data_IF_791598280087
#
_entry.id   IF_791598280087
#
_cell.length_a   1.000
_cell.length_b   1.000
_cell.length_c   1.000
_cell.angle_alpha   90.00
_cell.angle_beta   90.00
_cell.angle_gamma   90.00
#
_symmetry.space_group_name_H-M   'P 1'
#
loop_
_entity.id
_entity.type
_entity.pdbx_description
1 polymer ?
#
# COMPACT_ATOMS: atom_id res chain seq x y z
N UNK A 1 43.50 -21.60 -2.09
CA UNK A 1 43.25 -22.85 -1.13
C UNK A 1 43.09 -22.19 0.57
N UNK A 2 41.82 -22.21 0.81
CA UNK A 2 41.94 -21.63 2.27
C UNK A 2 40.83 -23.15 2.63
N UNK A 3 41.64 -22.93 3.85
CA UNK A 3 41.01 -24.45 4.85
C UNK A 3 40.22 -23.65 5.99
N UNK A 4 38.90 -24.03 6.14
CA UNK A 4 38.37 -24.61 7.58
C UNK A 4 38.86 -24.04 9.17
N UNK A 5 37.74 -22.95 9.63
CA UNK A 5 37.64 -23.71 10.60
C UNK A 5 36.27 -22.98 11.41
N UNK A 6 35.39 -24.49 11.30
CA UNK A 6 34.73 -25.19 12.17
C UNK A 6 35.25 -25.23 13.47
N UNK A 7 34.82 -24.43 14.68
CA UNK A 7 34.61 -24.86 16.01
C UNK A 7 33.49 -24.67 17.19
N UNK A 8 32.85 -25.51 17.45
CA UNK A 8 31.94 -25.96 18.24
C UNK A 8 31.98 -25.47 19.33
N UNK A 9 31.42 -24.20 20.13
CA UNK A 9 31.71 -23.99 21.43
C UNK A 9 30.42 -24.39 22.16
N UNK A 10 30.11 -25.14 23.09
CA UNK A 10 28.91 -26.36 23.43
C UNK A 10 29.86 -25.82 25.06
N UNK A 11 28.91 -25.07 26.02
CA UNK A 11 28.86 -24.86 27.65
C UNK A 11 29.45 -23.54 27.90
N UNK A 12 28.30 -22.34 27.78
CA UNK A 12 27.85 -22.24 29.61
C UNK A 12 26.05 -21.79 29.31
N UNK A 13 25.69 -21.67 30.24
CA UNK A 13 24.18 -20.84 30.38
C UNK A 13 23.82 -19.82 29.59
N UNK A 14 24.47 -20.18 28.56
CA UNK A 14 23.89 -18.39 27.43
C UNK A 14 22.77 -18.40 27.10
N UNK A 15 22.24 -16.78 27.14
CA UNK A 15 21.30 -16.82 26.34
C UNK A 15 21.48 -17.29 25.04
N UNK A 16 20.91 -18.02 24.37
CA UNK A 16 21.38 -19.01 23.08
C UNK A 16 20.65 -16.77 21.97
N UNK A 17 21.89 -16.76 21.41
CA UNK A 17 22.09 -15.34 20.44
C UNK A 17 20.35 -16.14 19.56
N UNK A 18 19.30 -14.50 19.25
CA UNK A 18 18.21 -14.84 18.26
C UNK A 18 18.99 -15.85 17.21
N UNK A 19 18.56 -16.49 16.27
CA UNK A 19 19.05 -17.52 15.10
C UNK A 19 18.10 -16.78 13.80
N UNK A 20 18.75 -16.26 13.01
CA UNK A 20 17.75 -16.29 11.87
C UNK A 20 16.85 -17.15 11.06
N UNK A 21 15.81 -16.81 10.90
CA UNK A 21 14.40 -17.76 10.86
C UNK A 21 14.99 -18.58 9.58
N UNK A 22 15.79 -18.53 8.30
CA UNK A 22 16.66 -18.90 7.37
C UNK A 22 17.44 -20.08 7.71
N UNK A 23 17.95 -19.72 8.96
CA UNK A 23 18.92 -20.65 9.34
C UNK A 23 18.43 -21.71 10.42
N UNK A 24 16.98 -21.86 10.55
CA UNK A 24 16.78 -22.55 11.73
C UNK A 24 16.24 -24.03 10.55
N UNK A 25 16.33 -25.37 11.60
CA UNK A 25 16.39 -26.44 11.16
C UNK A 25 14.40 -26.96 10.69
N UNK A 26 14.42 -27.24 9.16
CA UNK A 26 13.23 -27.55 8.29
C UNK A 26 12.32 -28.45 9.23
N UNK A 27 12.65 -29.22 10.11
CA UNK A 27 11.44 -29.76 11.09
C UNK A 27 11.43 -28.83 12.07
N UNK A 28 11.49 -27.58 12.46
CA UNK A 28 11.97 -27.00 13.53
C UNK A 28 9.78 -26.77 13.89
N UNK A 29 9.43 -27.16 14.93
CA UNK A 29 8.16 -26.79 15.69
C UNK A 29 8.18 -26.32 16.95
N UNK A 30 7.70 -25.47 17.56
CA UNK A 30 7.61 -24.89 18.76
C UNK A 30 6.63 -24.39 18.91
N UNK A 31 6.34 -23.89 20.16
CA UNK A 31 5.15 -23.15 20.84
C UNK A 31 6.50 -21.29 20.65
N UNK A 32 5.21 -20.40 20.62
CA UNK A 32 5.53 -18.79 20.68
C UNK A 32 5.32 -18.54 22.00
N UNK A 33 6.44 -18.63 22.87
CA UNK A 33 6.22 -17.53 24.13
C UNK A 33 5.52 -16.59 24.48
N UNK A 34 6.19 -15.69 23.60
CA UNK A 34 6.61 -14.56 23.29
C UNK A 34 7.06 -13.36 22.30
N UNK A 35 6.34 -12.46 21.73
CA UNK A 35 6.76 -11.76 20.38
C UNK A 35 7.02 -10.26 20.65
N UNK A 36 8.80 -9.97 20.75
CA UNK A 36 9.40 -8.56 20.87
C UNK A 36 9.21 -8.11 19.63
N UNK A 37 8.86 -7.02 19.33
CA UNK A 37 8.74 -6.19 18.19
C UNK A 37 9.95 -5.17 18.37
N UNK A 38 11.02 -4.65 17.84
CA UNK A 38 11.78 -3.41 17.25
C UNK A 38 11.49 -2.63 15.98
N UNK A 39 10.98 -1.78 15.80
CA UNK A 39 10.90 -0.67 14.94
C UNK A 39 11.68 0.38 14.80
N UNK A 40 12.24 0.76 13.91
CA UNK A 40 13.74 1.31 13.10
C UNK A 40 12.95 2.34 12.50
N UNK A 41 13.76 3.71 12.70
CA UNK A 41 12.69 4.43 11.39
C UNK A 41 13.24 4.36 10.17
N UNK A 42 12.60 5.59 9.44
CA UNK A 42 12.89 5.14 7.53
C UNK A 42 14.02 5.98 7.45
N UNK A 43 15.53 6.73 8.00
CA UNK A 43 16.22 6.96 7.76
C UNK A 43 17.30 6.29 8.69
N UNK A 44 16.93 5.65 9.38
CA UNK A 44 18.07 4.95 10.71
C UNK A 44 19.21 3.90 9.59
N UNK A 45 20.38 4.27 10.11
CA UNK A 45 21.45 3.73 9.18
C UNK A 45 22.19 3.69 8.06
N UNK A 46 20.64 5.35 7.42
CA UNK A 46 21.01 6.05 6.20
C UNK A 46 23.23 6.04 5.88
N UNK A 47 22.97 6.07 5.03
CA UNK A 47 24.64 6.66 4.34
C UNK A 47 24.26 8.53 4.07
N UNK A 48 24.93 9.27 4.92
CA UNK A 48 25.68 10.63 4.99
C UNK A 48 26.50 11.03 3.95
N UNK A 49 26.41 11.80 3.06
CA UNK A 49 27.38 12.29 2.22
C UNK A 49 27.51 13.98 2.77
N UNK A 50 26.82 14.78 3.03
CA UNK A 50 27.22 16.17 3.21
C UNK A 50 26.25 16.38 4.29
N UNK A 51 26.30 17.44 5.24
CA UNK A 51 25.62 17.48 6.52
C UNK A 51 23.65 18.34 6.53
N UNK A 52 23.98 18.98 5.37
CA UNK A 52 22.58 18.82 4.60
C UNK A 52 21.44 17.69 4.58
N UNK A 53 22.03 16.78 4.06
CA UNK A 53 21.17 15.52 3.96
C UNK A 53 21.36 15.13 5.24
N UNK A 54 22.23 14.83 6.35
CA UNK A 54 21.91 14.91 7.79
C UNK A 54 20.66 15.77 8.63
N UNK A 55 21.10 16.88 8.02
CA UNK A 55 19.80 17.27 8.81
C UNK A 55 18.25 17.34 7.97
N UNK A 56 18.19 16.99 6.88
CA UNK A 56 17.39 16.30 6.20
C UNK A 56 16.73 15.04 6.72
N UNK A 57 17.37 14.56 7.00
CA UNK A 57 16.78 12.23 7.08
C UNK A 57 16.36 13.32 9.05
N UNK A 58 16.93 13.68 9.80
CA UNK A 58 16.47 14.02 10.86
C UNK A 58 15.46 14.83 11.01
N UNK A 59 15.39 15.67 10.28
CA UNK A 59 13.85 16.16 10.13
C UNK A 59 12.94 15.31 9.64
N UNK A 60 13.33 14.55 8.88
CA UNK A 60 12.45 13.11 8.52
C UNK A 60 12.02 12.16 9.60
N UNK A 61 13.02 11.58 9.91
CA UNK A 61 12.50 10.92 11.31
C UNK A 61 11.93 11.51 12.13
N UNK A 62 11.73 12.74 12.62
CA UNK A 62 10.73 13.52 13.73
C UNK A 62 9.49 13.72 12.96
N UNK A 63 9.40 13.79 11.93
CA UNK A 63 8.39 13.70 11.03
C UNK A 63 7.36 12.72 10.81
N UNK A 64 7.96 11.21 10.75
CA UNK A 64 8.19 10.09 10.40
C UNK A 64 7.35 10.07 11.67
N UNK A 65 6.03 9.02 11.69
CA UNK A 65 5.00 7.93 12.66
C UNK A 65 5.41 6.54 12.35
N UNK A 66 6.04 6.23 13.18
CA UNK A 66 6.27 4.73 13.38
C UNK A 66 5.32 4.28 13.52
N UNK A 67 5.55 2.60 12.44
CA UNK A 67 4.76 1.61 12.34
C UNK A 67 4.53 1.19 13.81
N UNK A 68 2.90 0.86 14.05
CA UNK A 68 2.46 0.58 15.59
C UNK A 68 3.09 -1.11 15.25
N UNK A 69 3.56 -1.55 17.02
CA UNK A 69 3.94 -2.70 16.82
C UNK A 69 2.33 -3.55 16.69
N UNK A 70 1.19 -3.54 17.15
CA UNK A 70 0.25 -4.06 16.78
C UNK A 70 -0.39 -4.19 15.36
N UNK A 71 0.15 -3.00 14.46
CA UNK A 71 -0.16 -3.20 13.02
C UNK A 71 1.21 -4.65 12.65
N UNK A 72 2.45 -4.65 12.70
CA UNK A 72 3.06 -5.66 12.49
C UNK A 72 2.79 -7.01 13.39
N UNK A 73 2.09 -7.00 14.48
CA UNK A 73 1.38 -7.92 14.93
C UNK A 73 0.60 -8.59 14.03
N UNK A 74 0.05 -8.11 13.60
CA UNK A 74 -1.37 -7.64 12.26
C UNK A 74 -1.20 -8.77 11.52
N UNK A 75 0.04 -8.48 10.87
CA UNK A 75 0.48 -9.27 9.67
C UNK A 75 1.39 -10.46 9.67
N UNK A 76 1.81 -10.93 10.96
CA UNK A 76 2.09 -12.17 11.33
C UNK A 76 1.29 -13.13 11.15
N UNK A 77 1.44 -14.44 10.57
CA UNK A 77 0.69 -15.55 10.73
C UNK A 77 0.38 -16.57 11.86
N UNK A 78 0.58 -15.63 12.94
CA UNK A 78 0.79 -16.33 14.15
C UNK A 78 0.46 -15.43 15.20
N UNK A 79 0.28 -15.59 16.20
CA UNK A 79 0.41 -15.41 17.95
C UNK A 79 0.79 -15.77 18.96
N UNK A 80 0.91 -15.25 20.28
CA UNK A 80 1.46 -15.68 21.31
C UNK A 80 0.70 -16.68 21.81
N UNK A 81 1.19 -17.87 21.46
CA UNK A 81 0.68 -19.37 23.01
C UNK A 81 0.66 -20.37 21.10
N UNK A 82 0.64 -20.11 19.77
CA UNK A 82 0.33 -20.67 18.67
C UNK A 82 1.59 -21.60 18.80
N UNK A 83 1.47 -22.86 17.88
CA UNK A 83 2.34 -23.68 17.18
C UNK A 83 2.90 -23.08 16.23
N UNK A 84 4.08 -22.66 15.97
CA UNK A 84 4.88 -22.40 14.56
C UNK A 84 5.69 -23.38 13.97
N UNK A 85 5.76 -23.50 12.72
CA UNK A 85 6.99 -24.17 12.26
C UNK A 85 7.88 -23.07 11.40
N UNK A 86 9.11 -23.53 10.83
CA UNK A 86 10.00 -22.38 10.61
C UNK A 86 9.43 -22.01 8.80
N UNK A 87 8.24 -23.12 8.35
CA UNK A 87 7.59 -22.19 7.38
C UNK A 87 6.72 -20.88 7.62
N UNK A 88 5.83 -21.38 8.63
CA UNK A 88 5.15 -20.03 9.03
C UNK A 88 5.75 -19.08 8.91
N UNK A 89 7.14 -18.97 10.48
CA UNK A 89 7.60 -17.64 10.29
C UNK A 89 8.45 -17.43 9.19
N UNK A 90 9.20 -18.30 8.28
CA UNK A 90 9.19 -17.27 6.46
C UNK A 90 8.49 -16.59 5.88
N UNK A 91 7.09 -17.39 6.39
CA UNK A 91 5.69 -16.50 5.52
C UNK A 91 5.69 -15.38 5.77
N UNK A 92 5.67 -15.07 7.35
CA UNK A 92 4.95 -14.22 7.86
C UNK A 92 6.39 -12.78 7.64
N UNK A 93 7.98 -13.39 7.46
CA UNK A 93 8.58 -12.55 7.11
C UNK A 93 8.51 -12.10 6.38
N UNK A 94 8.31 -13.14 5.41
CA UNK A 94 7.41 -12.39 3.67
C UNK A 94 6.54 -11.66 3.78
N UNK A 95 5.36 -11.84 4.34
CA UNK A 95 4.29 -10.83 4.68
C UNK A 95 4.82 -9.71 4.84
N UNK A 96 5.55 -9.15 6.24
CA UNK A 96 5.79 -8.29 6.41
C UNK A 96 6.93 -7.23 4.95
N UNK A 97 7.89 -7.96 4.46
CA UNK A 97 8.30 -7.23 3.91
C UNK A 97 7.64 -6.73 2.70
N UNK A 98 6.30 -7.75 2.15
CA UNK A 98 5.68 -6.81 0.92
C UNK A 98 4.78 -5.40 1.49
N UNK A 99 4.85 -4.89 2.70
CA UNK A 99 4.13 -3.98 2.62
C UNK A 99 4.77 -2.95 2.65
N UNK A 100 4.14 -2.16 1.70
CA UNK A 100 4.78 -0.63 0.83
C UNK A 100 5.10 0.47 2.30
N UNK A 101 5.17 0.35 3.57
CA UNK A 101 5.37 0.90 4.52
C UNK A 101 6.55 0.30 4.99
N UNK A 102 7.32 -0.37 4.87
CA UNK A 102 8.47 -0.98 5.52
C UNK A 102 9.11 -1.33 4.77
N UNK A 103 10.30 -1.01 4.66
CA UNK A 103 11.87 -1.53 3.86
C UNK A 103 12.18 -2.88 3.79
N UNK A 104 12.58 -3.11 5.16
CA UNK A 104 12.60 -4.57 5.14
C UNK A 104 11.84 -5.12 6.82
N UNK A 105 12.47 -6.55 7.14
CA UNK A 105 11.44 -6.77 7.99
C UNK A 105 12.39 -8.33 8.53
N UNK A 106 13.17 -8.31 9.45
CA UNK A 106 13.67 -9.35 9.98
C UNK A 106 13.17 -10.45 11.22
N UNK A 107 12.66 -11.47 11.16
CA UNK A 107 12.63 -12.62 12.67
C UNK A 107 13.72 -13.30 12.50
N UNK A 108 13.84 -13.13 13.70
CA UNK A 108 14.74 -14.27 14.56
C UNK A 108 14.29 -15.30 15.57
N UNK A 109 14.53 -16.14 15.83
CA UNK A 109 14.25 -17.26 17.31
C UNK A 109 15.36 -17.10 17.96
N UNK A 110 14.84 -17.16 19.87
CA UNK A 110 15.38 -17.43 20.71
C UNK A 110 14.71 -18.72 21.14
N UNK A 111 15.44 -19.72 21.35
CA UNK A 111 14.87 -20.43 22.30
C UNK A 111 15.03 -20.71 24.01
N UNK A 112 14.01 -20.93 24.53
CA UNK A 112 14.40 -20.37 26.01
C UNK A 112 14.10 -22.00 26.23
N UNK A 113 15.20 -22.57 27.27
CA UNK A 113 15.42 -23.92 28.12
C UNK A 113 13.35 -24.21 28.94
N UNK A 114 13.03 -24.80 28.15
CA UNK A 114 12.06 -25.28 28.98
C UNK A 114 10.08 -24.59 28.79
N UNK A 115 10.79 -23.48 27.68
CA UNK A 115 9.17 -22.24 28.09
C UNK A 115 8.81 -22.10 26.55
N UNK A 116 9.67 -22.97 25.52
CA UNK A 116 9.31 -22.52 24.04
C UNK A 116 10.15 -21.63 23.79
N UNK A 117 9.70 -20.93 21.98
CA UNK A 117 10.56 -19.61 21.81
C UNK A 117 10.32 -18.64 21.30
N UNK A 118 11.08 -17.51 22.02
CA UNK A 118 11.11 -15.90 21.48
C UNK A 118 11.20 -15.44 20.22
N UNK A 119 10.86 -15.08 19.91
CA UNK A 119 10.44 -14.29 18.41
C UNK A 119 10.60 -13.14 18.20
N UNK A 120 11.57 -12.33 18.11
CA UNK A 120 12.27 -11.07 17.88
C UNK A 120 11.97 -11.08 16.11
N UNK A 121 11.31 -9.66 15.63
CA UNK A 121 10.55 -9.08 14.83
C UNK A 121 11.07 -7.50 14.65
N UNK A 122 12.45 -7.33 13.81
CA UNK A 122 12.60 -6.54 13.80
C UNK A 122 12.39 -5.87 12.26
N UNK A 123 11.81 -4.69 12.42
CA UNK A 123 11.06 -4.07 11.11
C UNK A 123 12.04 -2.66 10.65
N UNK A 124 12.18 -1.99 9.89
CA UNK A 124 12.55 -1.18 9.11
C UNK A 124 11.75 -0.42 8.24
N UNK A 125 11.34 0.65 9.38
CA UNK A 125 9.85 1.52 8.29
C UNK A 125 10.82 2.42 6.96
N UNK A 126 10.04 2.22 6.73
CA UNK A 126 10.19 3.24 4.97
C UNK A 126 9.44 5.00 5.07
N UNK A 127 9.68 5.70 4.84
CA UNK A 127 9.78 6.79 4.34
C UNK A 127 8.04 6.94 3.65
N UNK A 128 7.07 7.25 4.07
CA UNK A 128 5.64 7.08 3.35
C UNK A 128 5.17 8.18 2.48
N UNK A 129 5.56 9.51 3.28
CA UNK A 129 5.17 11.05 2.45
C UNK A 129 5.61 11.09 1.37
N UNK A 130 4.69 10.83 0.00
CA UNK A 130 4.98 11.21 -1.19
C UNK A 130 5.02 12.40 -1.80
N UNK A 131 5.47 13.27 -2.31
CA UNK A 131 4.44 14.46 -2.91
C UNK A 131 4.95 14.08 -4.42
N UNK A 132 4.09 14.07 -5.55
CA UNK A 132 3.80 14.35 -6.53
C UNK A 132 3.64 15.16 -7.74
N UNK A 133 4.05 15.27 -8.81
CA UNK A 133 3.79 16.11 -9.75
C UNK A 133 3.29 15.69 -11.14
N UNK A 134 2.91 16.36 -11.90
CA UNK A 134 2.73 15.47 -13.79
C UNK A 134 2.43 16.71 -14.11
N UNK A 135 2.92 16.51 -15.50
CA UNK A 135 2.94 17.81 -16.62
C UNK A 135 2.56 16.82 -18.20
N UNK A 136 1.47 17.24 -18.76
CA UNK A 136 1.63 16.77 -20.39
C UNK A 136 0.54 17.41 -21.09
N UNK A 137 1.39 17.46 -22.60
CA UNK A 137 1.51 18.64 -23.49
C UNK A 137 -0.04 17.54 -24.39
N UNK A 138 -1.05 17.98 -24.66
CA UNK A 138 -1.77 17.47 -25.96
C UNK A 138 -2.39 18.01 -26.57
N UNK A 139 -1.97 18.31 -27.54
CA UNK A 139 -2.16 19.21 -28.87
C UNK A 139 -1.84 20.57 -28.41
N UNK A 140 -2.48 21.57 -28.42
CA UNK A 140 -2.60 23.20 -27.93
C UNK A 140 -2.39 23.10 -26.00
N UNK A 141 -2.63 22.21 -25.74
CA UNK A 141 -3.10 22.48 -24.49
C UNK A 141 -2.15 21.78 -23.31
N UNK A 142 -2.37 22.28 -22.40
CA UNK A 142 -1.51 21.56 -21.09
C UNK A 142 -2.57 21.02 -20.19
N UNK A 143 -1.78 19.49 -19.38
CA UNK A 143 -2.94 18.89 -18.15
C UNK A 143 -1.84 18.97 -17.54
N UNK A 144 -1.79 18.83 -16.43
CA UNK A 144 -1.14 18.86 -15.14
C UNK A 144 -1.82 17.97 -13.59
N UNK A 145 -1.18 17.96 -12.90
CA UNK A 145 -1.80 17.25 -11.55
C UNK A 145 -0.14 18.06 -10.64
N UNK A 146 -1.03 18.26 -9.32
CA UNK A 146 0.11 18.12 -7.94
C UNK A 146 -0.45 17.26 -6.81
N UNK A 147 0.00 16.78 -5.91
CA UNK A 147 -0.62 16.36 -4.89
C UNK A 147 0.72 15.07 -4.16
N UNK A 148 -0.04 15.20 -2.93
CA UNK A 148 0.66 13.99 -1.38
C UNK A 148 0.15 13.24 -1.26
N UNK A 149 0.62 12.33 -0.95
CA UNK A 149 -0.17 10.97 -0.04
C UNK A 149 1.37 10.72 0.40
N UNK A 150 0.04 10.08 1.75
CA UNK A 150 0.82 9.27 3.03
C UNK A 150 0.14 7.79 3.02
N UNK A 151 1.13 6.92 2.96
CA UNK A 151 0.84 5.40 3.32
C UNK A 151 0.80 4.51 4.59
N UNK A 152 1.37 5.04 5.88
CA UNK A 152 1.67 4.42 6.92
C UNK A 152 0.96 5.58 7.68
N UNK A 153 -0.27 6.03 7.45
CA UNK A 153 -1.18 7.10 8.34
C UNK A 153 -1.04 7.17 9.60
N UNK A 154 -0.09 7.67 10.52
CA UNK A 154 -0.16 7.69 12.08
C UNK A 154 0.58 6.40 12.34
N UNK A 155 1.56 5.56 11.79
CA UNK A 155 1.51 4.19 11.77
C UNK A 155 0.38 3.08 12.05
N UNK A 156 -0.99 3.04 11.05
CA UNK A 156 -1.78 2.40 11.01
C UNK A 156 -1.71 1.81 9.59
N UNK A 157 -0.59 1.47 8.73
CA UNK A 157 -0.66 0.97 7.42
C UNK A 157 -1.89 1.71 6.47
N UNK A 158 -2.74 2.89 6.87
CA UNK A 158 -3.74 3.50 6.27
C UNK A 158 -3.39 4.43 4.98
N UNK A 159 -3.73 4.40 4.25
CA UNK A 159 -3.33 5.33 2.89
C UNK A 159 -4.41 6.51 2.72
N UNK A 160 -3.78 8.55 2.63
CA UNK A 160 -4.74 9.53 2.39
C UNK A 160 -3.67 10.22 1.38
N UNK A 161 -4.64 10.35 0.27
CA UNK A 161 -3.89 11.48 -0.74
C UNK A 161 -4.57 12.41 -0.90
N UNK A 162 -4.15 13.61 -1.45
CA UNK A 162 -4.87 14.96 -2.13
C UNK A 162 -3.61 15.18 -3.45
N UNK A 163 -4.74 15.35 -3.93
CA UNK A 163 -4.17 15.85 -5.68
C UNK A 163 -5.10 17.29 -6.24
N UNK A 164 -4.81 17.85 -6.99
CA UNK A 164 -5.09 18.89 -7.44
C UNK A 164 -4.96 18.87 -8.80
N UNK A 165 -5.74 18.90 -10.28
CA UNK A 165 -5.63 18.58 -11.63
C UNK A 165 -6.21 19.42 -12.22
N UNK A 166 -5.84 20.10 -13.74
CA UNK A 166 -5.90 20.43 -14.41
C UNK A 166 -5.86 19.28 -16.23
N UNK A 167 -7.22 19.17 -16.32
CA UNK A 167 -7.29 18.13 -17.44
C UNK A 167 -7.72 18.88 -18.32
N UNK A 168 -7.50 18.46 -19.70
CA UNK A 168 -8.20 19.28 -20.97
C UNK A 168 -9.44 19.89 -20.78
N UNK A 169 -10.61 19.46 -20.06
CA UNK A 169 -11.97 20.19 -19.75
C UNK A 169 -11.75 20.64 -18.59
N UNK A 170 -11.40 19.95 -17.40
CA UNK A 170 -11.90 19.84 -16.24
C UNK A 170 -10.66 20.55 -15.38
N UNK A 171 -11.02 21.13 -14.46
CA UNK A 171 -10.32 21.02 -13.50
C UNK A 171 -10.84 20.58 -12.12
N UNK A 172 -9.86 20.57 -10.89
CA UNK A 172 -10.24 19.73 -9.53
C UNK A 172 -8.77 19.48 -8.43
N UNK A 173 -10.19 18.66 -7.52
CA UNK A 173 -9.55 18.02 -6.58
C UNK A 173 -10.00 17.14 -6.23
N UNK A 174 -8.71 15.97 -5.89
CA UNK A 174 -9.16 14.67 -5.44
C UNK A 174 -8.74 14.39 -4.15
N UNK A 175 -10.08 13.53 -3.14
CA UNK A 175 -9.41 13.05 -2.32
C UNK A 175 -9.44 11.71 -2.16
N UNK A 176 -8.57 10.66 -1.82
CA UNK A 176 -8.36 9.17 -1.31
C UNK A 176 -8.15 9.11 -0.14
N UNK A 177 -8.64 7.86 0.40
CA UNK A 177 -8.27 7.37 1.82
C UNK A 177 -8.84 5.70 1.52
N UNK A 178 -7.41 4.91 1.97
CA UNK A 178 -7.55 3.42 2.06
C UNK A 178 -6.90 2.75 3.43
N UNK A 179 -8.22 1.87 3.77
CA UNK A 179 -7.24 1.15 4.80
C UNK A 179 -7.57 -0.71 4.15
N UNK A 180 -6.36 -0.83 4.11
CA UNK A 180 -6.19 -2.14 3.30
C UNK A 180 -6.20 -3.25 4.24
N UNK A 181 -7.23 -3.32 5.48
CA UNK A 181 -8.05 -4.17 6.67
C UNK A 181 -7.23 -3.82 7.79
N UNK A 182 -7.96 -4.37 8.47
CA UNK A 182 -8.13 -4.43 9.99
C UNK A 182 -8.42 -5.64 10.43
N UNK A 183 -7.58 -7.00 10.89
CA UNK A 183 -7.49 -8.57 11.23
C UNK A 183 -8.77 -8.26 12.53
N UNK A 184 -9.66 -8.63 12.55
CA UNK A 184 -10.25 -9.76 12.33
C UNK A 184 -11.25 -9.91 11.04
N UNK A 185 -11.38 -10.28 9.79
CA UNK A 185 -11.95 -10.42 8.73
C UNK A 185 -11.44 -9.91 7.42
N UNK A 186 -10.03 -9.35 7.38
CA UNK A 186 -9.72 -8.78 6.18
C UNK A 186 -10.79 -7.82 5.35
N UNK A 187 -11.09 -6.81 5.86
CA UNK A 187 -12.22 -5.92 5.55
C UNK A 187 -11.26 -4.71 5.21
N UNK A 188 -11.62 -4.97 3.83
CA UNK A 188 -10.74 -3.30 2.88
C UNK A 188 -11.89 -2.75 2.78
N UNK A 189 -11.56 -1.17 2.70
CA UNK A 189 -12.24 -0.48 2.56
C UNK A 189 -11.53 0.95 2.06
N UNK A 190 -12.06 1.38 1.11
CA UNK A 190 -11.93 2.75 0.04
C UNK A 190 -12.88 3.37 -0.22
N UNK A 191 -12.66 5.07 -0.06
CA UNK A 191 -13.60 6.07 -0.89
C UNK A 191 -12.36 7.17 -1.59
N UNK A 192 -13.42 7.67 -2.09
CA UNK A 192 -12.76 8.66 -3.06
C UNK A 192 -14.05 9.32 -3.22
N UNK A 193 -13.65 11.55 -3.19
CA UNK A 193 -14.11 12.07 -3.63
C UNK A 193 -13.63 12.85 -4.39
N UNK A 194 -13.76 13.50 -5.95
CA UNK A 194 -13.31 14.34 -6.69
C UNK A 194 -14.71 15.82 -7.18
N UNK A 195 -13.85 16.60 -7.22
CA UNK A 195 -14.80 17.98 -7.02
C UNK A 195 -14.10 18.55 -8.69
N UNK A 196 -14.92 18.40 -8.97
CA UNK A 196 -14.61 18.96 -10.86
C UNK A 196 -14.87 20.20 -10.67
N UNK A 197 -15.13 21.57 -10.84
CA UNK A 197 -15.58 22.48 -12.23
C UNK A 197 -16.95 22.31 -12.59
N UNK A 198 -17.03 20.98 -13.11
CA UNK A 198 -17.88 20.77 -14.39
C UNK A 198 -19.09 19.29 -13.36
N UNK A 199 -18.36 19.46 -11.88
CA UNK A 199 -19.83 18.29 -11.25
C UNK A 199 -18.68 17.40 -10.26
N UNK A 200 -18.59 16.25 -10.24
CA UNK A 200 -18.21 15.26 -8.88
C UNK A 200 -17.93 13.98 -9.10
N UNK A 201 -17.28 13.76 -8.54
CA UNK A 201 -17.45 11.84 -8.54
C UNK A 201 -17.28 11.47 -7.18
N UNK A 202 -17.67 10.17 -6.39
CA UNK A 202 -17.50 9.83 -5.34
C UNK A 202 -17.48 8.49 -5.56
N UNK A 203 -16.68 7.95 -4.89
CA UNK A 203 -17.27 6.33 -4.78
C UNK A 203 -16.41 5.60 -3.42
N UNK A 204 -17.45 4.34 -2.94
CA UNK A 204 -16.98 3.59 -1.80
C UNK A 204 -16.81 2.20 -2.02
N UNK A 205 -15.97 1.80 -1.39
CA UNK A 205 -15.62 0.11 -1.74
C UNK A 205 -15.53 -0.55 -0.03
N UNK A 206 -16.45 -1.48 0.07
CA UNK A 206 -15.73 -1.95 1.19
C UNK A 206 -15.85 -3.10 0.66
N UNK A 207 -14.91 -4.01 1.05
CA UNK A 207 -14.68 -5.16 0.65
C UNK A 207 -13.73 -6.50 1.71
N UNK A 208 -14.67 -7.97 1.15
CA UNK A 208 -13.61 -8.63 2.55
C UNK A 208 -12.65 -10.23 1.30
N UNK A 209 -11.76 -10.05 0.65
CA UNK A 209 -11.38 -11.19 -0.21
C UNK A 209 -11.53 -12.27 0.70
N UNK A 210 -11.02 -13.56 -0.46
CA UNK A 210 -10.56 -14.42 -0.24
C UNK A 210 -9.06 -14.76 -0.22
N UNK A 211 -7.77 -14.72 0.63
CA UNK A 211 -6.74 -14.76 0.84
C UNK A 211 -5.98 -16.18 1.13
N UNK A 212 -6.76 -16.80 1.96
CA UNK A 212 -6.53 -18.00 2.14
C UNK A 212 -7.55 -19.25 1.91
N UNK A 213 -7.02 -20.82 1.60
CA UNK A 213 -7.60 -21.85 1.37
C UNK A 213 -8.79 -21.74 2.61
N UNK A 214 -8.32 -21.47 3.90
CA UNK A 214 -9.53 -21.68 4.80
C UNK A 214 -10.51 -20.38 5.10
N UNK A 215 -10.66 -19.71 4.48
CA UNK A 215 -11.83 -18.69 4.11
C UNK A 215 -12.86 -19.18 3.09
N UNK A 216 -13.90 -19.50 3.55
CA UNK A 216 -14.77 -19.53 3.05
C UNK A 216 -15.81 -18.61 2.08
N UNK A 217 -16.04 -17.69 2.59
CA UNK A 217 -16.77 -16.45 2.36
C UNK A 217 -15.77 -14.98 1.43
N UNK A 218 -16.41 -14.52 1.33
CA UNK A 218 -15.92 -13.21 0.61
C UNK A 218 -17.31 -12.27 0.24
N UNK A 219 -17.23 -11.08 0.17
CA UNK A 219 -18.07 -9.87 -0.40
C UNK A 219 -17.20 -8.58 -0.64
N UNK A 220 -18.17 -8.19 -1.60
CA UNK A 220 -17.71 -6.50 -2.06
C UNK A 220 -19.15 -6.38 -2.01
N UNK A 221 -19.38 -4.61 -1.58
CA UNK A 221 -19.78 -3.59 -1.23
C UNK A 221 -19.65 -2.47 -2.58
N UNK A 222 -20.12 -1.52 -3.54
CA UNK A 222 -19.62 -0.29 -3.89
C UNK A 222 -20.48 -0.03 -4.21
N UNK A 223 -20.51 1.67 -3.77
CA UNK A 223 -21.09 2.89 -4.39
C UNK A 223 -20.45 3.46 -4.97
N UNK A 224 -21.14 3.97 -6.16
CA UNK A 224 -20.53 5.38 -6.85
C UNK A 224 -21.47 6.63 -7.11
N UNK A 225 -21.12 7.81 -7.52
CA UNK A 225 -22.32 8.45 -7.82
C UNK A 225 -21.42 9.53 -8.36
N UNK A 226 -21.88 10.00 -9.68
CA UNK A 226 -21.06 11.12 -10.11
C UNK A 226 -21.86 12.38 -10.42
N UNK A 227 -21.99 13.56 -11.05
CA UNK A 227 -22.37 14.27 -11.97
C UNK A 227 -21.42 15.02 -12.71
N UNK A 228 -21.27 14.80 -13.73
CA UNK A 228 -20.60 16.04 -14.87
C UNK A 228 -21.24 16.87 -15.74
N UNK A 229 -20.65 17.70 -16.94
CA UNK A 229 -21.27 18.23 -17.83
C UNK A 229 -20.87 16.70 -18.90
N UNK A 230 -21.68 16.20 -19.97
CA UNK A 230 -21.93 15.56 -21.02
C UNK A 230 -21.18 16.54 -22.24
N UNK A 231 -20.56 16.57 -22.81
CA UNK A 231 -20.01 17.06 -24.59
C UNK A 231 -20.45 16.45 -25.05
N UNK A 232 -21.26 16.58 -26.09
CA UNK A 232 -21.71 15.75 -27.85
C UNK A 232 -20.94 16.70 -28.69
N UNK A 233 -20.22 15.98 -29.57
CA UNK A 233 -19.44 16.59 -31.14
C UNK A 233 -19.90 16.25 -31.88
N UNK A 234 -19.84 17.13 -33.10
CA UNK A 234 -20.65 16.79 -34.25
C UNK A 234 -19.35 15.58 -34.71
N UNK A 235 -19.44 14.93 -35.22
CA UNK A 235 -18.46 14.10 -36.31
C UNK A 235 -18.37 14.97 -37.66
N UNK A 236 -17.78 15.88 -37.91
CA UNK A 236 -17.85 15.99 -39.28
C UNK A 236 -16.65 16.04 -40.20
N UNK A 237 -16.47 14.52 -39.76
CA UNK A 237 -15.62 13.48 -40.78
C UNK A 237 -15.71 12.81 -40.96
N UNK A 238 -17.20 12.22 -40.62
CA UNK A 238 -17.68 11.31 -41.90
C UNK A 238 -18.45 11.64 -42.72
N UNK A 239 -17.25 11.69 -44.17
CA UNK A 239 -17.25 12.33 -45.33
C UNK A 239 -17.10 10.75 -45.76
N UNK A 240 -18.52 9.78 -45.69
CA UNK A 240 -18.95 8.99 -46.35
C UNK A 240 -19.17 9.30 -47.98
N UNK A 241 -19.24 10.07 -48.63
CA UNK A 241 -19.12 10.16 -49.42
C UNK A 241 -18.07 10.03 -50.81
N UNK A 242 -17.66 9.30 -51.59
CA UNK A 242 -16.39 8.67 -52.54
C UNK A 242 -16.35 10.08 -53.10
N UNK A 243 -15.61 10.94 -53.53
CA UNK A 243 -14.81 12.31 -54.14
C UNK A 243 -15.39 13.44 -53.29
N UNK A 244 -14.42 13.54 -51.86
CA UNK A 244 -13.61 14.64 -51.00
C UNK A 244 -12.30 14.22 -51.26
N UNK A 245 -11.78 15.34 -52.26
CA UNK A 245 -10.10 15.54 -51.74
C UNK A 245 -10.41 16.27 -51.19
N UNK A 246 -10.97 17.24 -50.33
CA UNK A 246 -10.67 18.23 -49.31
C UNK A 246 -10.06 17.70 -47.95
N UNK A 247 -8.68 18.36 -47.80
CA UNK A 247 -8.77 18.02 -46.19
C UNK A 247 -9.18 19.19 -45.32
N UNK A 248 -9.75 19.03 -44.44
CA UNK A 248 -10.60 20.23 -43.40
C UNK A 248 -10.09 19.75 -42.27
N UNK A 249 -8.85 21.07 -42.15
CA UNK A 249 -8.55 21.13 -40.56
C UNK A 249 -10.21 21.85 -39.80
N UNK A 250 -10.61 21.05 -39.08
CA UNK A 250 -11.77 21.85 -38.06
C UNK A 250 -11.14 21.55 -36.89
N UNK A 251 -11.82 22.18 -35.96
CA UNK A 251 -11.93 21.92 -34.77
C UNK A 251 -13.38 21.22 -34.67
N UNK A 252 -13.47 20.21 -33.42
CA UNK A 252 -14.65 19.50 -33.14
C UNK A 252 -16.08 20.51 -32.58
N UNK A 253 -16.98 20.75 -33.84
CA UNK A 253 -18.28 21.77 -33.18
C UNK A 253 -18.80 21.10 -32.20
N UNK A 254 -19.12 21.91 -30.78
CA UNK A 254 -19.86 21.53 -29.93
C UNK A 254 -21.09 21.58 -30.34
N UNK A 255 -22.09 20.19 -29.87
CA UNK A 255 -23.04 19.88 -30.88
C UNK A 255 -23.95 20.59 -29.46
N UNK A 256 -23.85 20.02 -28.25
CA UNK A 256 -24.73 19.91 -27.00
C UNK A 256 -24.19 19.68 -26.23
N UNK A 257 -23.99 20.46 -24.60
CA UNK A 257 -23.82 19.94 -23.23
C UNK A 257 -25.11 20.22 -22.60
N UNK A 258 -24.94 18.60 -21.87
CA UNK A 258 -25.88 18.44 -20.84
C UNK A 258 -25.17 18.85 -19.25
N UNK A 259 -26.03 19.73 -18.87
CA UNK A 259 -25.22 20.11 -17.22
C UNK A 259 -25.90 18.84 -16.46
N UNK A 260 -25.21 19.23 -15.30
CA UNK A 260 -25.63 17.97 -14.22
C UNK A 260 -25.80 16.78 -14.28
N UNK A 261 -25.84 16.15 -15.33
CA UNK A 261 -26.19 14.71 -15.66
C UNK A 261 -25.29 13.46 -14.36
N UNK A 262 -26.58 13.25 -13.52
CA UNK A 262 -26.19 12.70 -12.39
C UNK A 262 -26.32 11.45 -12.76
N UNK A 263 -25.43 10.46 -12.39
CA UNK A 263 -25.06 8.48 -11.89
C UNK A 263 -24.90 7.87 -10.81
N UNK A 264 -25.81 6.95 -10.29
CA UNK A 264 -25.75 6.64 -8.99
C UNK A 264 -25.61 4.78 -9.24
N UNK A 265 -24.99 4.35 -8.81
CA UNK A 265 -24.52 2.68 -9.23
C UNK A 265 -24.14 2.01 -7.75
N UNK A 266 -24.89 1.51 -7.48
CA UNK A 266 -24.48 0.25 -5.99
C UNK A 266 -24.59 -1.19 -6.42
N UNK A 267 -23.38 -1.22 -6.39
CA UNK A 267 -22.97 -3.22 -7.02
C UNK A 267 -22.31 -4.01 -5.54
N UNK A 268 -23.22 -4.69 -5.29
CA UNK A 268 -23.23 -5.69 -4.80
C UNK A 268 -22.86 -7.08 -4.67
N UNK A 269 -21.83 -7.85 -4.62
CA UNK A 269 -21.35 -9.26 -4.44
C UNK A 269 -21.43 -10.10 -3.36
N UNK A 270 -21.52 -11.38 -3.36
CA UNK A 270 -21.04 -12.39 -2.10
C UNK A 270 -20.32 -13.38 -3.38
N UNK A 271 -19.49 -14.28 -2.42
CA UNK A 271 -19.01 -15.33 -3.10
C UNK A 271 -19.01 -16.23 -2.18
N UNK A 272 -19.23 -17.99 -2.36
CA UNK A 272 -18.72 -19.07 -1.17
C UNK A 272 -17.82 -19.67 -2.42
N UNK A 273 -16.62 -20.18 -1.60
CA UNK A 273 -15.72 -20.95 -1.71
C UNK A 273 -16.19 -22.46 -1.26
#
# INVERSE_FOLDING_TARGET
>A
VFFIFSLVSYLSGAEKTPVAVYDLPHDMAAQVDSIMIQVHNAFDGSRVNWDFEESLFKLGNRLHVNTRDKIIKKHLLFAEGDQVTREILIESEMNLRRKNFLADAIIEVEERLGQGIVIHVTVFDQWSTTPGTGLKRVGNQVTYWAGLSEKNLLGTGQSISISFHKELRTKGATFYYLNPGARTGDLYFSTYYTKNDDGFSFGSALSKPILSKTQKHSFFASYRASSSSMWHYYDGNSIDGENSTAFNIGEANLLAEFKDVSKRTTTLGLTQS
#
